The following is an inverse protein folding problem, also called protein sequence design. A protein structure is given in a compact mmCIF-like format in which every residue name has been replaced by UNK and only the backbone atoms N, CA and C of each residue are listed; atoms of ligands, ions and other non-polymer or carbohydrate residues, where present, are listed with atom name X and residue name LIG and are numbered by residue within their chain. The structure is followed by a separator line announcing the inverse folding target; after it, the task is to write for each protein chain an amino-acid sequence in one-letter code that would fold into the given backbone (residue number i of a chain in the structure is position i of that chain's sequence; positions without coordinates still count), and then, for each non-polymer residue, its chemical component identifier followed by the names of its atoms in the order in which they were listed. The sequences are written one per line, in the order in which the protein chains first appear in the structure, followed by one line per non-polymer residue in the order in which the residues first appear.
data_IF_265243329448
#
_entry.id   IF_265243329448
#
_cell.length_a   1.000
_cell.length_b   1.000
_cell.length_c   1.000
_cell.angle_alpha   90.00
_cell.angle_beta   90.00
_cell.angle_gamma   90.00
#
_symmetry.space_group_name_H-M   'P 1'
#
loop_
_entity.id
_entity.type
_entity.pdbx_description
1 polymer ?
#
# COMPACT_ATOMS: atom_id res chain seq x y z
N UNK A 1 35.76 17.89 45.50
CA UNK A 1 36.05 16.16 45.28
C UNK A 1 34.95 15.03 44.80
N UNK A 2 33.49 15.29 44.85
CA UNK A 2 32.64 14.76 44.08
C UNK A 2 31.88 15.37 43.12
N UNK A 3 32.22 16.97 43.06
CA UNK A 3 31.58 17.77 42.48
C UNK A 3 32.90 18.23 41.04
N UNK A 4 33.68 17.78 40.92
CA UNK A 4 35.05 17.97 39.96
C UNK A 4 35.08 16.32 38.94
N UNK A 5 34.13 15.66 39.65
CA UNK A 5 33.85 14.10 39.02
C UNK A 5 32.61 14.36 38.08
N UNK A 6 31.84 15.13 38.94
CA UNK A 6 30.45 15.41 37.72
C UNK A 6 30.68 16.81 36.75
N UNK A 7 31.18 17.61 36.92
CA UNK A 7 31.46 18.55 36.19
C UNK A 7 32.33 17.95 34.48
N UNK A 8 33.41 16.75 35.01
CA UNK A 8 34.23 15.85 33.99
C UNK A 8 33.17 15.12 33.37
N UNK A 9 32.14 14.84 33.92
CA UNK A 9 31.50 13.81 33.16
C UNK A 9 30.18 14.94 32.33
N UNK A 10 29.93 16.25 32.63
CA UNK A 10 28.72 16.74 31.71
C UNK A 10 29.59 17.70 31.06
N UNK A 11 31.36 17.48 31.10
CA UNK A 11 31.78 17.99 30.04
C UNK A 11 32.02 17.04 28.55
N UNK A 12 31.93 15.67 29.72
CA UNK A 12 32.58 14.37 28.60
C UNK A 12 31.35 14.15 27.71
N UNK A 13 30.21 14.46 28.18
CA UNK A 13 28.88 14.24 27.72
C UNK A 13 28.71 15.33 26.42
N UNK A 14 28.76 16.14 27.03
CA UNK A 14 29.01 17.81 25.91
C UNK A 14 29.73 17.99 25.03
N UNK A 15 30.81 17.02 24.54
CA UNK A 15 32.16 16.17 24.01
C UNK A 15 31.28 15.33 23.20
N UNK A 16 30.88 14.13 23.37
CA UNK A 16 30.10 13.35 22.53
C UNK A 16 28.43 13.48 21.90
N UNK A 17 28.05 14.67 22.29
CA UNK A 17 27.38 15.39 21.54
C UNK A 17 27.46 15.94 20.13
N UNK A 18 28.62 17.03 20.51
CA UNK A 18 29.68 17.57 19.66
C UNK A 18 30.23 17.28 18.25
N UNK A 19 30.92 15.21 19.00
CA UNK A 19 31.16 14.86 18.20
C UNK A 19 30.61 13.21 17.82
N UNK A 20 29.89 13.00 16.59
CA UNK A 20 29.42 11.88 16.68
C UNK A 20 30.49 10.73 16.84
N UNK A 21 30.38 9.58 17.55
CA UNK A 21 31.34 8.52 17.57
C UNK A 21 31.49 7.88 16.03
N UNK A 22 32.66 7.90 15.49
CA UNK A 22 33.18 6.95 14.26
C UNK A 22 32.92 5.51 14.31
N UNK A 23 31.66 4.86 14.35
CA UNK A 23 31.55 3.39 14.52
C UNK A 23 30.22 2.86 14.32
N UNK A 24 28.96 3.93 14.21
CA UNK A 24 27.84 3.13 13.87
C UNK A 24 27.70 3.47 12.14
N UNK A 25 28.65 4.05 11.18
CA UNK A 25 28.70 3.92 9.80
C UNK A 25 28.75 2.73 9.13
N UNK A 26 27.72 2.33 8.23
CA UNK A 26 28.01 1.44 7.67
C UNK A 26 29.03 1.55 6.79
N UNK A 27 29.96 0.60 6.38
CA UNK A 27 31.32 0.77 5.68
C UNK A 27 31.41 1.39 4.57
N UNK A 28 31.88 2.83 4.66
CA UNK A 28 32.21 3.59 4.07
C UNK A 28 33.16 3.12 2.90
N UNK A 29 32.15 2.23 1.71
CA UNK A 29 32.88 2.19 0.61
C UNK A 29 33.00 3.67 0.06
N UNK A 30 34.44 3.87 -0.38
CA UNK A 30 34.82 5.06 -0.90
C UNK A 30 34.21 5.50 -2.32
N UNK A 31 33.42 4.46 -2.87
CA UNK A 31 33.24 4.31 -4.24
C UNK A 31 31.86 5.66 -4.36
N UNK A 32 31.27 5.80 -3.29
CA UNK A 32 29.88 6.77 -2.99
C UNK A 32 30.05 8.01 -2.22
N UNK A 33 29.76 8.98 -2.44
CA UNK A 33 29.95 10.21 -1.80
C UNK A 33 28.61 10.11 -0.52
N UNK A 34 28.51 10.60 0.65
CA UNK A 34 28.09 10.75 1.63
C UNK A 34 26.57 11.40 1.59
N UNK A 35 26.41 12.02 0.14
CA UNK A 35 24.92 12.90 -0.19
C UNK A 35 23.65 11.13 -0.87
N UNK A 36 24.78 10.08 -1.37
CA UNK A 36 24.13 9.36 -2.28
C UNK A 36 23.25 8.43 -1.17
N UNK A 37 24.08 7.66 -0.33
CA UNK A 37 23.27 7.50 1.14
C UNK A 37 22.34 7.81 1.63
N UNK A 38 22.66 9.45 2.15
CA UNK A 38 21.18 10.25 2.55
C UNK A 38 20.09 10.20 2.21
N UNK A 39 20.18 10.19 0.25
CA UNK A 39 19.58 10.26 -0.51
C UNK A 39 19.02 8.75 -0.68
N UNK A 40 19.35 7.69 -0.79
CA UNK A 40 18.73 6.39 -0.72
C UNK A 40 18.37 5.87 0.29
N UNK A 41 18.82 6.80 1.72
CA UNK A 41 17.74 6.54 3.00
C UNK A 41 16.58 7.05 3.41
N UNK A 42 16.43 8.16 2.79
CA UNK A 42 15.40 9.45 2.47
C UNK A 42 14.24 8.36 1.56
N UNK A 43 15.35 7.95 0.56
CA UNK A 43 14.03 7.49 -0.42
C UNK A 43 13.33 5.69 -0.12
N UNK A 44 14.37 5.41 0.60
CA UNK A 44 14.03 4.24 1.12
C UNK A 44 12.84 4.10 2.11
N UNK A 45 12.71 5.25 3.57
CA UNK A 45 12.06 5.56 4.26
C UNK A 45 10.76 6.29 3.37
N UNK A 46 10.69 6.87 2.23
CA UNK A 46 9.45 7.21 1.48
C UNK A 46 9.01 6.27 0.97
N UNK A 47 9.31 5.41 0.15
CA UNK A 47 8.89 4.43 -0.53
C UNK A 47 8.42 3.10 0.65
N UNK A 48 8.81 2.99 1.53
CA UNK A 48 8.67 2.13 2.30
C UNK A 48 7.18 2.42 2.70
N UNK A 49 6.63 3.99 3.09
CA UNK A 49 5.43 4.46 3.55
C UNK A 49 4.62 4.58 2.58
N UNK A 50 5.05 4.89 0.82
CA UNK A 50 3.29 4.19 -0.10
C UNK A 50 3.39 2.83 -0.24
N UNK A 51 4.56 1.74 0.04
CA UNK A 51 4.11 0.56 -0.42
C UNK A 51 3.12 -0.02 1.15
N UNK A 52 3.66 0.47 1.94
CA UNK A 52 2.80 -0.19 3.35
C UNK A 52 1.30 0.52 3.78
N UNK A 53 0.75 1.85 3.05
CA UNK A 53 -0.46 2.16 2.46
C UNK A 53 -1.01 1.41 1.20
N UNK A 54 -0.41 1.37 0.33
CA UNK A 54 -1.06 0.74 -0.61
C UNK A 54 -1.54 -0.77 -0.69
N UNK A 55 -0.47 -1.72 0.20
CA UNK A 55 -1.45 -2.70 0.36
C UNK A 55 -2.70 -2.63 1.99
N UNK A 56 -3.12 -1.63 2.52
CA UNK A 56 -3.55 -1.74 3.02
C UNK A 56 -4.99 -0.50 2.95
N UNK A 57 -4.30 0.24 1.89
CA UNK A 57 -5.91 0.61 1.63
C UNK A 57 -7.05 0.07 0.34
N UNK A 58 -6.33 -0.93 -0.39
CA UNK A 58 -7.51 -1.99 -0.95
C UNK A 58 -8.59 -2.71 0.41
N UNK A 59 -8.08 -2.85 1.36
CA UNK A 59 -9.08 -3.65 2.28
C UNK A 59 -9.86 -2.85 3.37
N UNK A 60 -9.68 -1.16 2.94
CA UNK A 60 -10.39 -0.45 4.05
C UNK A 60 -11.29 0.43 2.98
N UNK A 61 -10.76 0.39 1.57
CA UNK A 61 -11.62 1.21 0.84
C UNK A 61 -13.22 0.56 0.22
N UNK A 62 -14.17 0.87 0.57
CA UNK A 62 -15.53 0.32 -0.18
C UNK A 62 -15.54 0.64 -1.41
N UNK A 63 -14.92 1.01 -2.12
CA UNK A 63 -14.64 1.36 -3.47
C UNK A 63 -14.02 -0.04 -4.57
N UNK A 64 -12.98 -0.61 -3.76
CA UNK A 64 -12.76 -1.87 -4.10
C UNK A 64 -13.36 -3.06 -3.88
N UNK A 65 -14.68 -3.02 -3.53
CA UNK A 65 -15.86 -4.41 -3.90
C UNK A 65 -16.27 -3.81 -5.66
N UNK A 66 -16.31 -2.81 -5.34
CA UNK A 66 -17.08 -2.32 -7.30
C UNK A 66 -16.22 -2.36 -8.15
N UNK A 67 -14.90 -2.55 -7.58
CA UNK A 67 -13.79 -2.80 -9.05
C UNK A 67 -13.82 -3.91 -9.14
N UNK A 68 -14.11 -5.07 -8.67
CA UNK A 68 -14.02 -6.71 -8.87
C UNK A 68 -16.25 -6.72 -9.58
N UNK A 69 -16.71 -6.22 -8.83
CA UNK A 69 -17.90 -6.36 -9.34
C UNK A 69 -18.16 -5.34 -10.72
N UNK A 70 -17.49 -4.62 -11.31
CA UNK A 70 -17.53 -4.44 -12.52
C UNK A 70 -16.18 -5.32 -13.75
N UNK A 71 -15.73 -6.00 -13.15
CA UNK A 71 -14.44 -6.88 -13.83
C UNK A 71 -15.45 -8.43 -14.04
N UNK A 72 -16.18 -8.48 -13.03
CA UNK A 72 -17.11 -9.62 -13.51
C UNK A 72 -18.41 -9.69 -14.37
N UNK A 73 -19.15 -8.26 -14.51
CA UNK A 73 -20.22 -8.01 -15.64
C UNK A 73 -19.56 -7.64 -16.93
N UNK A 74 -18.36 -7.39 -17.15
CA UNK A 74 -18.14 -7.05 -18.43
C UNK A 74 -17.97 -8.88 -19.27
N UNK A 75 -18.90 -8.43 -20.36
CA UNK A 75 -19.07 -9.50 -21.53
C UNK A 75 -18.00 -9.64 -22.56
N UNK A 76 -16.80 -10.35 -21.72
CA UNK A 76 -16.15 -10.54 -22.90
C UNK A 76 -16.21 -11.52 -23.80
N UNK A 77 -16.81 -12.66 -23.79
CA UNK A 77 -17.54 -13.55 -24.16
C UNK A 77 -19.10 -13.11 -24.75
N UNK A 78 -18.85 -13.87 -25.74
CA UNK A 78 -20.60 -14.03 -25.98
C UNK A 78 -21.50 -15.12 -25.09
N UNK A 79 -22.41 -14.61 -24.67
CA UNK A 79 -23.30 -15.43 -23.43
C UNK A 79 -23.80 -16.21 -24.48
N UNK A 80 -23.82 -17.30 -24.18
CA UNK A 80 -24.51 -18.57 -25.32
C UNK A 80 -25.83 -18.88 -24.23
N UNK A 81 -27.19 -18.78 -24.86
CA UNK A 81 -28.14 -19.01 -24.17
C UNK A 81 -28.43 -20.84 -23.66
N UNK A 82 -28.84 -20.52 -22.54
CA UNK A 82 -29.31 -22.37 -22.19
C UNK A 82 -30.24 -22.73 -22.83
N UNK A 83 -30.49 -23.99 -22.55
CA UNK A 83 -31.89 -24.87 -23.41
C UNK A 83 -32.74 -24.77 -22.20
N UNK A 84 -33.71 -24.69 -22.73
CA UNK A 84 -35.11 -24.05 -21.55
C UNK A 84 -35.31 -25.91 -21.22
N UNK A 85 -35.45 -26.31 -20.38
CA UNK A 85 -36.20 -27.69 -19.56
C UNK A 85 -37.31 -27.31 -19.18
N UNK A 86 -38.13 -26.16 -19.00
CA UNK A 86 -39.06 -25.84 -18.42
C UNK A 86 -39.45 -25.39 -16.87
N UNK A 87 -38.07 -25.93 -16.10
CA UNK A 87 -37.81 -25.65 -14.61
C UNK A 87 -36.88 -25.07 -14.24
N UNK A 88 -36.85 -23.45 -14.79
CA UNK A 88 -35.42 -22.57 -15.07
C UNK A 88 -36.04 -21.27 -14.09
N UNK A 89 -36.31 -21.20 -13.31
CA UNK A 89 -37.15 -19.93 -12.17
C UNK A 89 -35.88 -18.71 -12.17
N UNK A 90 -35.08 -19.28 -12.53
CA UNK A 90 -33.65 -18.26 -11.99
C UNK A 90 -33.03 -17.55 -13.55
N UNK A 91 -32.94 -18.35 -14.57
CA UNK A 91 -33.08 -17.93 -15.69
C UNK A 91 -33.67 -16.74 -16.45
N UNK A 92 -33.33 -15.62 -17.20
CA UNK A 92 -34.40 -14.96 -17.98
C UNK A 92 -34.45 -15.55 -19.51
N UNK A 93 -35.81 -15.49 -19.94
CA UNK A 93 -36.29 -15.65 -21.32
C UNK A 93 -35.72 -14.63 -22.57
N UNK A 94 -35.62 -13.51 -22.05
CA UNK A 94 -35.59 -12.09 -22.46
C UNK A 94 -34.64 -11.02 -21.96
N UNK A 95 -32.92 -10.45 -22.74
CA UNK A 95 -32.70 -9.79 -21.68
C UNK A 95 -33.23 -8.42 -21.02
N UNK A 96 -34.13 -8.09 -21.68
CA UNK A 96 -35.15 -7.37 -20.83
C UNK A 96 -36.23 -7.28 -19.66
N UNK A 97 -36.09 -8.70 -19.11
CA UNK A 97 -36.85 -9.23 -18.20
C UNK A 97 -35.89 -8.22 -16.86
N UNK A 98 -36.82 -8.52 -16.12
CA UNK A 98 -35.87 -7.88 -14.63
C UNK A 98 -35.24 -9.07 -13.89
N UNK A 99 -35.56 -10.24 -14.34
CA UNK A 99 -34.54 -11.37 -13.85
C UNK A 99 -33.59 -11.76 -14.11
N UNK A 100 -32.23 -12.12 -13.40
CA UNK A 100 -30.66 -12.08 -13.27
C UNK A 100 -30.62 -10.99 -12.61
N UNK A 101 -28.73 -10.54 -12.97
CA UNK A 101 -27.98 -9.96 -12.83
C UNK A 101 -28.08 -7.98 -13.38
N UNK A 102 -29.10 -7.32 -12.16
CA UNK A 102 -28.82 -5.74 -12.68
C UNK A 102 -28.25 -4.83 -12.69
N UNK A 103 -27.87 -4.15 -13.53
CA UNK A 103 -26.89 -2.91 -13.38
C UNK A 103 -27.02 -1.57 -12.82
N UNK A 104 -28.06 -1.60 -12.33
CA UNK A 104 -28.59 -0.57 -11.49
C UNK A 104 -28.04 0.49 -10.64
N UNK A 105 -27.08 -0.67 -9.85
CA UNK A 105 -26.44 0.14 -9.05
C UNK A 105 -25.05 0.68 -9.38
N UNK A 106 -24.65 0.65 -11.17
CA UNK A 106 -23.42 0.48 -11.77
C UNK A 106 -24.01 2.15 -12.40
N UNK A 107 -25.25 2.41 -12.59
CA UNK A 107 -26.16 3.27 -13.14
C UNK A 107 -26.27 4.25 -12.45
N UNK A 108 -26.45 3.92 -11.09
CA UNK A 108 -26.65 4.90 -10.10
C UNK A 108 -25.49 5.37 -9.02
N UNK A 109 -24.22 5.21 -9.52
CA UNK A 109 -22.84 5.77 -8.85
C UNK A 109 -22.67 6.72 -9.84
#
# INVERSE_FOLDING_TARGET
MQLDKLEAKCLAERQMELNPQPSDTPPTDSRFPPFSLILVYNAHRRSISCILSGMVLPFVSPYTKYTAMMNSIVPYTYPVPVRDDGNMPDVPSHPCEAKGRSLEWFKNM
#
